data_IF_127219971441
#
_entry.id   IF_127219971441
#
_cell.length_a   1.000
_cell.length_b   1.000
_cell.length_c   1.000
_cell.angle_alpha   90.00
_cell.angle_beta   90.00
_cell.angle_gamma   90.00
#
_symmetry.space_group_name_H-M   'P 1'
#
loop_
_entity.id
_entity.type
_entity.pdbx_description
1 polymer ?
#
# COMPACT_ATOMS: atom_id res chain seq x y z
N UNK A 1 -15.81 -18.20 21.20
CA UNK A 1 -15.58 -19.43 20.12
C UNK A 1 -15.39 -18.55 18.68
N UNK A 2 -14.22 -17.70 18.67
CA UNK A 2 -13.22 -16.81 17.26
C UNK A 2 -12.64 -17.69 17.05
N UNK A 3 -13.04 -18.61 15.38
CA UNK A 3 -11.83 -19.69 14.92
C UNK A 3 -12.07 -18.70 13.61
N UNK A 4 -10.59 -17.60 13.94
CA UNK A 4 -9.55 -17.05 12.80
C UNK A 4 -8.57 -18.13 12.23
N UNK A 5 -9.28 -18.79 11.47
CA UNK A 5 -8.45 -19.83 10.45
C UNK A 5 -7.08 -19.18 10.29
N UNK A 6 -6.17 -19.82 10.39
CA UNK A 6 -5.04 -20.06 9.63
C UNK A 6 -4.27 -19.26 9.09
N UNK A 7 -2.95 -19.23 9.34
CA UNK A 7 -1.74 -18.70 8.69
C UNK A 7 -1.89 -17.46 7.64
N UNK A 8 -2.33 -16.23 7.82
CA UNK A 8 -2.18 -14.90 7.55
C UNK A 8 -0.64 -14.27 7.92
N UNK A 9 0.08 -14.58 7.53
CA UNK A 9 1.44 -13.96 7.82
C UNK A 9 1.09 -12.56 8.76
N UNK A 10 1.74 -12.88 9.61
CA UNK A 10 1.49 -11.15 10.69
C UNK A 10 2.32 -10.10 9.85
N UNK A 11 1.37 -9.28 9.04
CA UNK A 11 2.00 -8.21 7.83
C UNK A 11 2.10 -7.30 8.76
N UNK A 12 2.45 -6.71 9.68
CA UNK A 12 2.50 -5.70 10.90
C UNK A 12 2.35 -4.53 9.79
N UNK A 13 1.35 -4.12 9.33
CA UNK A 13 0.93 -2.72 8.86
C UNK A 13 1.48 -1.87 9.62
N UNK A 14 1.09 -1.77 11.32
CA UNK A 14 1.68 -0.37 11.95
C UNK A 14 3.27 -0.32 11.78
N UNK A 15 4.46 -1.25 11.72
CA UNK A 15 5.75 -1.26 11.42
C UNK A 15 5.94 -0.83 10.57
N UNK A 16 5.22 -1.06 8.89
CA UNK A 16 4.97 -0.64 7.58
C UNK A 16 5.27 1.07 7.51
N UNK A 17 4.09 0.95 8.18
CA UNK A 17 3.59 2.60 7.86
C UNK A 17 4.61 3.65 8.80
N UNK A 18 4.88 2.84 9.88
CA UNK A 18 6.35 3.83 10.71
C UNK A 18 7.54 4.12 9.87
N UNK A 19 7.69 2.49 9.54
CA UNK A 19 8.78 2.88 8.49
C UNK A 19 8.87 3.30 7.20
N UNK A 20 7.59 3.89 6.66
CA UNK A 20 7.55 4.29 5.34
C UNK A 20 7.26 6.32 5.83
N UNK A 21 6.92 6.07 6.89
CA UNK A 21 6.60 7.72 7.80
C UNK A 21 8.07 8.20 8.38
N UNK A 22 9.07 6.99 8.44
CA UNK A 22 10.55 7.09 8.62
C UNK A 22 11.39 8.17 7.07
N UNK A 23 10.98 7.08 6.07
CA UNK A 23 11.40 7.12 4.54
C UNK A 23 10.42 8.82 4.19
N UNK A 24 9.41 9.01 4.35
CA UNK A 24 8.86 10.37 4.57
C UNK A 24 9.45 11.69 5.03
N UNK A 25 9.97 11.16 6.20
CA UNK A 25 10.23 12.02 7.25
C UNK A 25 12.07 12.85 6.55
N UNK A 26 12.26 11.63 5.77
CA UNK A 26 14.18 11.74 5.24
C UNK A 26 13.88 12.89 4.10
N UNK A 27 12.82 13.04 3.30
CA UNK A 27 12.36 13.57 1.96
C UNK A 27 12.13 12.28 0.73
N UNK A 28 12.43 10.78 1.43
CA UNK A 28 12.59 10.34 0.09
C UNK A 28 11.40 9.84 -0.49
N UNK A 29 10.41 9.91 -0.11
CA UNK A 29 8.97 9.92 -0.42
C UNK A 29 8.28 10.49 -1.79
N UNK A 30 8.12 11.57 -1.05
CA UNK A 30 7.58 13.06 -2.25
C UNK A 30 7.30 13.91 -1.30
N UNK A 31 7.26 15.49 -1.70
CA UNK A 31 6.52 16.45 -1.55
C UNK A 31 5.08 16.50 -0.87
N UNK A 32 4.11 15.18 -1.18
CA UNK A 32 3.32 15.54 -0.24
C UNK A 32 2.88 15.02 1.47
N UNK A 33 1.55 15.71 1.47
CA UNK A 33 1.13 15.18 2.87
C UNK A 33 1.34 13.45 3.32
N UNK A 34 2.02 12.83 4.36
CA UNK A 34 1.98 11.99 4.49
C UNK A 34 0.92 11.28 4.92
N UNK A 35 -0.29 11.62 5.04
CA UNK A 35 -1.67 11.22 5.05
C UNK A 35 -2.27 10.44 3.75
N UNK A 36 -1.93 11.16 2.67
CA UNK A 36 -1.87 10.60 1.38
C UNK A 36 -1.41 9.66 0.71
N UNK A 37 0.34 9.43 1.05
CA UNK A 37 1.04 8.39 1.15
C UNK A 37 0.47 6.96 1.86
N UNK A 38 -0.05 7.13 2.93
CA UNK A 38 -0.40 6.34 4.36
C UNK A 38 -1.84 5.97 3.54
N UNK A 39 -2.81 6.46 2.99
CA UNK A 39 -4.14 6.02 2.20
C UNK A 39 -3.98 5.14 1.07
N UNK A 40 -2.81 5.61 0.42
CA UNK A 40 -2.05 5.13 -0.71
C UNK A 40 -2.04 3.08 -0.76
N UNK A 41 -0.70 3.56 0.33
CA UNK A 41 -0.32 2.82 1.45
C UNK A 41 -1.22 1.28 2.05
N UNK A 42 -2.50 1.79 2.78
CA UNK A 42 -3.02 1.32 3.05
C UNK A 42 -4.38 0.86 1.97
N UNK A 43 -4.42 1.26 1.15
CA UNK A 43 -5.19 0.76 -0.10
C UNK A 43 -4.66 0.12 -0.85
N UNK A 44 -3.35 0.20 -1.13
CA UNK A 44 -2.65 -1.24 -1.72
C UNK A 44 -2.82 -2.58 -0.81
N UNK A 45 -2.23 -2.61 0.62
CA UNK A 45 -2.43 -3.44 1.46
C UNK A 45 -3.35 -4.26 1.20
N UNK A 46 -4.83 -3.57 1.41
CA UNK A 46 -6.20 -4.36 1.31
C UNK A 46 -6.05 -5.04 0.05
N UNK A 47 -5.45 -4.05 -1.10
CA UNK A 47 -6.24 -4.92 -2.28
C UNK A 47 -4.61 -6.60 -2.50
N UNK A 48 -3.98 -6.47 -1.51
CA UNK A 48 -2.77 -7.29 -1.76
C UNK A 48 -3.54 -8.62 -0.94
N UNK A 49 -3.89 -7.80 0.19
CA UNK A 49 -4.77 -9.38 1.42
C UNK A 49 -5.95 -9.82 0.68
N UNK A 50 -6.41 -9.01 -0.01
CA UNK A 50 -8.07 -9.58 -0.91
C UNK A 50 -7.36 -10.23 -1.81
N UNK A 51 -5.92 -10.36 -2.79
CA UNK A 51 -6.20 -11.08 -3.73
C UNK A 51 -4.59 -11.51 -3.85
N UNK A 52 -4.62 -12.39 -2.87
CA UNK A 52 -3.21 -13.42 -2.07
C UNK A 52 -2.46 -14.18 -3.81
N UNK A 53 -3.90 -14.67 -4.42
CA UNK A 53 -3.27 -15.13 -5.77
C UNK A 53 -3.05 -14.16 -7.17
N UNK A 54 -3.65 -12.75 -6.91
CA UNK A 54 -3.84 -12.14 -8.20
C UNK A 54 -1.87 -11.41 -8.32
N UNK A 55 -1.59 -12.02 -9.93
CA UNK A 55 -0.61 -11.27 -10.62
C UNK A 55 -0.27 -10.02 -10.52
N UNK A 56 0.91 -9.68 -10.41
CA UNK A 56 1.21 -8.05 -10.36
C UNK A 56 0.36 -7.24 -11.21
N UNK A 57 0.09 -7.73 -12.19
CA UNK A 57 -0.83 -6.74 -13.38
C UNK A 57 -2.04 -6.45 -12.93
N UNK A 58 -2.71 -8.17 -12.51
CA UNK A 58 -4.52 -7.75 -11.81
C UNK A 58 -4.07 -6.79 -10.51
N UNK A 59 -3.27 -6.39 -9.72
CA UNK A 59 -3.16 -5.95 -8.13
C UNK A 59 -2.75 -4.49 -8.83
N UNK A 60 -2.40 -4.12 -9.64
CA UNK A 60 -2.35 -3.18 -10.18
C UNK A 60 -3.39 -2.01 -11.24
N UNK A 61 -4.26 -3.20 -11.56
CA UNK A 61 -5.50 -2.79 -12.12
C UNK A 61 -6.38 -2.47 -11.36
N UNK A 62 -6.83 -3.24 -10.11
CA UNK A 62 -7.72 -3.08 -9.38
C UNK A 62 -6.89 -1.68 -8.38
N UNK A 63 -5.82 -1.72 -8.21
CA UNK A 63 -5.37 -0.61 -7.33
C UNK A 63 -5.36 0.76 -8.17
N UNK A 64 -5.28 0.74 -9.63
CA UNK A 64 -5.62 1.87 -10.36
C UNK A 64 -7.23 2.47 -10.75
N UNK A 65 -7.79 1.51 -10.73
CA UNK A 65 -8.98 1.44 -10.48
C UNK A 65 -9.24 1.84 -9.15
N UNK A 66 -9.34 1.85 -8.24
CA UNK A 66 -9.35 1.99 -6.80
C UNK A 66 -8.98 3.73 -6.70
N UNK A 67 -7.91 3.40 -6.89
CA UNK A 67 -7.10 5.16 -7.34
C UNK A 67 -7.49 6.16 -7.93
N UNK A 68 -8.44 5.62 -9.30
CA UNK A 68 -9.41 6.66 -9.91
C UNK A 68 -10.48 7.06 -9.37
N UNK A 69 -11.20 5.86 -8.14
CA UNK A 69 -12.35 5.75 -7.47
C UNK A 69 -12.16 7.25 -6.25
N UNK A 70 -11.00 7.40 -5.75
CA UNK A 70 -10.29 7.75 -4.95
C UNK A 70 -10.25 9.64 -5.29
N UNK A 71 -9.63 9.90 -6.57
CA UNK A 71 -9.72 11.21 -7.03
C UNK A 71 -11.24 11.90 -7.06
N UNK A 72 -11.32 13.19 -6.76
CA UNK A 72 -9.76 13.85 -6.99
C UNK A 72 -8.95 14.35 -5.37
N UNK A 73 -9.77 13.27 -4.55
CA UNK A 73 -9.37 13.65 -2.39
C UNK A 73 -7.79 13.06 -2.72
N UNK A 74 -6.49 12.63 -3.74
CA UNK A 74 -5.50 12.18 -3.29
C UNK A 74 -4.64 12.84 -4.63
N UNK A 75 -3.71 13.65 -3.81
CA UNK A 75 -3.10 14.93 -4.71
C UNK A 75 -1.84 14.48 -5.47
N UNK A 76 -1.65 12.78 -4.62
CA UNK A 76 -0.11 11.90 -5.49
C UNK A 76 -0.52 11.39 -6.69
N UNK A 77 0.37 12.04 -7.76
CA UNK A 77 0.45 11.01 -9.03
C UNK A 77 0.55 9.99 -8.95
N UNK A 78 -0.35 9.20 -10.19
CA UNK A 78 -0.22 7.49 -10.50
C UNK A 78 1.25 6.91 -10.48
N UNK A 79 2.18 7.58 -10.80
CA UNK A 79 3.36 7.34 -11.08
C UNK A 79 4.24 6.64 -9.99
N UNK A 80 3.68 8.02 -9.52
CA UNK A 80 4.19 7.93 -8.03
C UNK A 80 3.88 6.76 -6.69
N UNK A 81 2.54 6.69 -6.66
CA UNK A 81 1.33 5.89 -6.24
C UNK A 81 2.00 4.43 -6.32
N UNK A 82 1.76 4.35 -7.80
CA UNK A 82 2.42 3.11 -8.07
C UNK A 82 3.71 2.27 -7.91
N UNK A 83 5.03 3.30 -7.63
CA UNK A 83 6.23 3.26 -7.32
C UNK A 83 6.15 2.39 -5.65
N UNK A 84 5.24 4.02 -5.18
CA UNK A 84 4.92 3.77 -3.80
C UNK A 84 4.38 2.10 -2.95
N UNK A 85 3.51 1.42 -3.81
CA UNK A 85 2.59 0.65 -3.21
C UNK A 85 3.73 -0.59 -3.85
N UNK A 86 4.18 -0.63 -5.11
CA UNK A 86 4.87 -1.93 -5.95
C UNK A 86 6.31 -1.95 -4.41
N UNK A 87 6.71 -0.54 -4.47
CA UNK A 87 8.06 -0.76 -3.33
C UNK A 87 7.69 -1.30 -1.56
N UNK A 88 6.52 -1.00 -1.62
CA UNK A 88 5.23 -1.21 0.01
C UNK A 88 5.55 -2.89 -0.07
N UNK A 89 4.72 -3.37 -1.26
CA UNK A 89 4.78 -4.73 -1.87
C UNK A 89 5.96 -5.87 -1.16
N UNK A 90 7.05 -5.79 -2.28
CA UNK A 90 8.39 -6.12 -2.42
C UNK A 90 8.75 -6.10 -1.06
N UNK A 91 8.93 -4.81 -0.38
CA UNK A 91 8.95 -4.76 1.40
C UNK A 91 8.57 -6.11 2.07
N UNK A 92 7.15 -5.56 2.42
CA UNK A 92 6.07 -6.83 2.47
C UNK A 92 6.38 -8.36 2.32
N UNK A 93 7.04 -8.60 1.08
CA UNK A 93 7.16 -9.98 0.77
C UNK A 93 8.53 -10.48 1.21
N UNK A 94 9.62 -9.62 1.34
CA UNK A 94 11.05 -9.86 1.53
C UNK A 94 10.99 -9.88 3.55
N UNK A 95 9.81 -9.33 3.74
CA UNK A 95 10.00 -9.48 5.93
C UNK A 95 8.96 -10.60 6.16
#
# INVERSE_FOLDING_TARGET
MKTTSAAQRDFNRDAELAYWRGVHAIGRLGQHDFDHYQRLLEMGYDVYQAYPRANEEQLYKVLQDSYHRHQPALAVPWDEARWLVRHAWHHAQLH
#
